data_IF_324314454367
#
_entry.id   IF_324314454367
#
_cell.length_a   1.000
_cell.length_b   1.000
_cell.length_c   1.000
_cell.angle_alpha   90.00
_cell.angle_beta   90.00
_cell.angle_gamma   90.00
#
_symmetry.space_group_name_H-M   'P 1'
#
loop_
_entity.id
_entity.type
_entity.pdbx_description
1 polymer ?
2 non-polymer ?
3 non-polymer ?
4 water ?
#
# COMPACT_ATOMS: atom_id res chain seq x y z
N UNK A 1 6.89 22.09 -11.12
CA UNK A 1 5.70 22.51 -10.41
C UNK A 1 4.50 21.62 -10.66
N UNK A 2 3.58 21.59 -9.71
CA UNK A 2 2.37 20.78 -9.80
C UNK A 2 1.18 21.65 -10.22
N UNK A 3 0.14 20.98 -10.70
CA UNK A 3 -1.09 21.67 -11.06
C UNK A 3 -2.03 21.72 -9.86
N UNK A 4 -3.08 22.53 -9.98
CA UNK A 4 -4.05 22.67 -8.90
C UNK A 4 -4.83 21.37 -8.71
N UNK A 5 -5.17 20.68 -9.80
CA UNK A 5 -5.91 19.43 -9.70
C UNK A 5 -5.11 18.37 -8.96
N UNK A 6 -3.78 18.43 -9.02
CA UNK A 6 -2.95 17.46 -8.33
C UNK A 6 -2.80 17.79 -6.85
N UNK A 7 -2.77 19.08 -6.50
CA UNK A 7 -2.71 19.45 -5.09
C UNK A 7 -3.97 19.02 -4.35
N UNK A 8 -5.13 19.18 -4.99
CA UNK A 8 -6.39 18.77 -4.36
C UNK A 8 -6.46 17.26 -4.23
N UNK A 9 -5.90 16.51 -5.19
CA UNK A 9 -6.00 15.06 -5.14
C UNK A 9 -5.29 14.50 -3.92
N UNK A 10 -4.03 14.88 -3.70
CA UNK A 10 -3.25 14.27 -2.63
C UNK A 10 -3.76 14.69 -1.26
N UNK A 11 -4.28 15.91 -1.12
CA UNK A 11 -4.83 16.33 0.16
C UNK A 11 -6.13 15.59 0.46
N UNK A 12 -6.90 15.25 -0.57
CA UNK A 12 -8.08 14.41 -0.37
C UNK A 12 -7.66 12.97 -0.10
N UNK A 13 -6.69 12.47 -0.86
CA UNK A 13 -6.21 11.10 -0.68
C UNK A 13 -5.67 10.88 0.73
N UNK A 14 -5.07 11.91 1.33
CA UNK A 14 -4.56 11.78 2.69
C UNK A 14 -5.69 11.74 3.71
N UNK A 15 -6.75 12.51 3.48
CA UNK A 15 -7.88 12.51 4.41
C UNK A 15 -8.62 11.19 4.38
N UNK A 16 -8.63 10.50 3.24
CA UNK A 16 -9.30 9.21 3.15
C UNK A 16 -8.43 8.11 3.76
N UNK A 17 -7.14 8.13 3.46
CA UNK A 17 -6.25 7.08 3.94
C UNK A 17 -6.09 7.16 5.46
N UNK A 18 -5.84 8.37 5.99
CA UNK A 18 -5.62 8.53 7.42
C UNK A 18 -6.87 8.25 8.25
N UNK A 19 -8.05 8.34 7.65
CA UNK A 19 -9.30 8.13 8.35
C UNK A 19 -10.06 9.38 8.72
N UNK A 20 -9.57 10.56 8.30
CA UNK A 20 -10.30 11.79 8.56
C UNK A 20 -11.69 11.75 7.96
N UNK A 21 -11.82 11.14 6.78
CA UNK A 21 -13.11 10.84 6.18
C UNK A 21 -13.37 9.35 6.37
N UNK A 22 -14.49 9.02 7.02
CA UNK A 22 -14.77 7.64 7.36
C UNK A 22 -15.07 6.81 6.11
N UNK A 23 -14.83 5.50 6.17
CA UNK A 23 -15.19 4.65 5.03
C UNK A 23 -16.69 4.65 4.80
N UNK A 24 -17.07 4.65 3.52
CA UNK A 24 -18.48 4.73 3.16
C UNK A 24 -19.10 6.10 3.27
N UNK A 25 -18.31 7.12 3.55
CA UNK A 25 -18.85 8.47 3.69
C UNK A 25 -19.22 9.04 2.32
N UNK A 26 -20.41 9.61 2.23
CA UNK A 26 -20.80 10.31 1.01
C UNK A 26 -19.99 11.59 0.87
N UNK A 27 -19.40 11.78 -0.30
CA UNK A 27 -18.59 12.96 -0.58
C UNK A 27 -19.51 14.06 -1.10
N UNK A 28 -19.64 15.14 -0.34
CA UNK A 28 -20.46 16.28 -0.73
C UNK A 28 -19.60 17.16 -1.64
N UNK A 29 -19.89 17.11 -2.94
CA UNK A 29 -18.97 17.69 -3.91
C UNK A 29 -19.02 19.22 -3.90
N UNK A 30 -20.17 19.87 -4.10
CA UNK A 30 -20.19 21.33 -3.94
C UNK A 30 -19.81 21.80 -2.54
N UNK A 31 -20.01 20.96 -1.51
CA UNK A 31 -19.58 21.36 -0.18
C UNK A 31 -18.07 21.26 -0.03
N UNK A 32 -17.49 20.14 -0.48
CA UNK A 32 -16.03 19.98 -0.39
C UNK A 32 -15.30 20.96 -1.28
N UNK A 33 -15.95 21.42 -2.36
CA UNK A 33 -15.34 22.45 -3.21
C UNK A 33 -15.24 23.79 -2.48
N UNK A 34 -16.20 24.08 -1.59
CA UNK A 34 -16.12 25.31 -0.81
C UNK A 34 -15.02 25.24 0.23
N UNK A 35 -14.67 24.02 0.69
CA UNK A 35 -13.60 23.88 1.68
C UNK A 35 -12.25 24.32 1.09
N UNK A 36 -12.03 24.03 -0.19
CA UNK A 36 -10.79 24.43 -0.86
C UNK A 36 -10.99 25.61 -1.82
N UNK A 37 -12.22 25.96 -2.14
CA UNK A 37 -12.48 27.15 -2.96
C UNK A 37 -12.01 27.05 -4.39
N UNK A 38 -12.16 25.88 -5.01
CA UNK A 38 -11.72 25.66 -6.39
C UNK A 38 -12.89 25.14 -7.20
N UNK A 39 -13.00 25.61 -8.44
CA UNK A 39 -14.12 25.25 -9.31
C UNK A 39 -14.15 23.74 -9.56
N UNK A 40 -15.31 23.27 -10.04
CA UNK A 40 -15.52 21.85 -10.31
C UNK A 40 -14.86 21.39 -11.60
N UNK A 41 -14.23 22.29 -12.35
CA UNK A 41 -13.53 21.92 -13.56
C UNK A 41 -12.48 20.86 -13.32
N UNK A 42 -11.41 21.23 -12.61
CA UNK A 42 -10.39 20.23 -12.25
C UNK A 42 -10.78 19.34 -11.09
N UNK A 43 -11.91 19.61 -10.42
CA UNK A 43 -12.29 18.82 -9.27
C UNK A 43 -12.70 17.40 -9.66
N UNK A 44 -13.47 17.27 -10.75
CA UNK A 44 -13.83 15.93 -11.22
C UNK A 44 -12.60 15.14 -11.62
N UNK A 45 -11.55 15.82 -12.10
CA UNK A 45 -10.31 15.13 -12.44
C UNK A 45 -9.69 14.48 -11.21
N UNK A 46 -9.88 15.08 -10.03
CA UNK A 46 -9.37 14.50 -8.80
C UNK A 46 -10.22 13.31 -8.37
N UNK A 47 -11.56 13.46 -8.40
CA UNK A 47 -12.44 12.39 -7.96
C UNK A 47 -12.32 11.19 -8.90
N UNK A 48 -12.20 11.43 -10.20
CA UNK A 48 -12.09 10.34 -11.16
C UNK A 48 -10.83 9.52 -10.92
N UNK A 49 -9.73 10.18 -10.52
CA UNK A 49 -8.49 9.46 -10.24
C UNK A 49 -8.63 8.62 -8.97
N UNK A 50 -9.35 9.13 -7.97
CA UNK A 50 -9.54 8.38 -6.74
C UNK A 50 -10.44 7.16 -6.96
N UNK A 51 -11.37 7.25 -7.92
CA UNK A 51 -12.18 6.09 -8.26
C UNK A 51 -11.34 5.03 -8.96
N UNK A 52 -10.39 5.45 -9.80
CA UNK A 52 -9.50 4.49 -10.44
C UNK A 52 -8.61 3.79 -9.45
N UNK A 53 -8.12 4.51 -8.44
CA UNK A 53 -7.38 3.90 -7.35
C UNK A 53 -8.28 3.09 -6.41
N UNK A 54 -9.59 3.09 -6.66
CA UNK A 54 -10.56 2.37 -5.83
C UNK A 54 -10.53 2.84 -4.38
N UNK A 55 -10.22 4.12 -4.18
CA UNK A 55 -10.39 4.76 -2.88
C UNK A 55 -11.78 5.34 -2.71
N UNK A 56 -12.38 5.83 -3.80
CA UNK A 56 -13.77 6.23 -3.85
C UNK A 56 -14.54 5.25 -4.73
N UNK A 57 -15.87 5.39 -4.74
CA UNK A 57 -16.74 4.57 -5.57
C UNK A 57 -17.83 5.47 -6.14
N UNK A 58 -18.09 5.32 -7.44
CA UNK A 58 -19.09 6.13 -8.12
C UNK A 58 -20.47 5.50 -7.93
N UNK A 59 -21.36 6.22 -7.28
CA UNK A 59 -22.76 5.83 -7.15
C UNK A 59 -23.55 6.58 -8.22
N UNK A 60 -24.34 5.86 -9.01
CA UNK A 60 -24.98 6.39 -10.18
C UNK A 60 -25.91 7.55 -10.04
N UNK A 61 -26.77 7.60 -9.05
CA UNK A 61 -27.61 8.77 -8.98
C UNK A 61 -27.04 9.76 -8.04
N UNK A 62 -26.64 9.28 -6.88
CA UNK A 62 -26.07 10.12 -5.86
C UNK A 62 -24.71 10.79 -6.05
N UNK A 63 -23.70 10.07 -6.49
CA UNK A 63 -22.38 10.67 -6.59
C UNK A 63 -21.26 9.76 -6.12
N UNK A 64 -20.24 10.33 -5.49
CA UNK A 64 -19.11 9.58 -4.99
C UNK A 64 -19.13 9.24 -3.51
N UNK A 65 -18.70 8.04 -3.21
CA UNK A 65 -18.68 7.55 -1.84
C UNK A 65 -17.29 7.02 -1.53
N UNK A 66 -16.91 7.11 -0.25
CA UNK A 66 -15.67 6.48 0.18
C UNK A 66 -15.83 4.98 0.10
N UNK A 67 -14.74 4.28 -0.25
CA UNK A 67 -14.83 2.86 -0.55
C UNK A 67 -15.34 2.07 0.66
N UNK A 68 -15.92 0.90 0.37
CA UNK A 68 -16.62 0.14 1.41
C UNK A 68 -15.67 -0.41 2.45
N UNK A 69 -14.40 -0.64 2.10
CA UNK A 69 -13.42 -1.28 2.99
C UNK A 69 -13.91 -2.64 3.45
N UNK A 70 -14.44 -3.42 2.50
CA UNK A 70 -15.12 -4.67 2.77
C UNK A 70 -14.16 -5.85 2.65
N UNK A 71 -14.70 -7.05 2.71
CA UNK A 71 -13.91 -8.27 2.60
C UNK A 71 -13.52 -8.54 1.15
N UNK A 72 -14.42 -8.28 0.20
CA UNK A 72 -14.11 -8.52 -1.20
C UNK A 72 -13.00 -7.60 -1.70
N UNK A 73 -13.04 -6.33 -1.28
CA UNK A 73 -11.97 -5.40 -1.67
C UNK A 73 -10.64 -5.79 -1.05
N UNK A 74 -10.67 -6.37 0.15
CA UNK A 74 -9.43 -6.83 0.78
C UNK A 74 -8.81 -7.98 0.01
N UNK A 75 -9.64 -8.92 -0.46
CA UNK A 75 -9.13 -10.03 -1.24
C UNK A 75 -8.57 -9.53 -2.57
N UNK A 76 -9.25 -8.58 -3.20
CA UNK A 76 -8.77 -8.01 -4.45
C UNK A 76 -7.40 -7.37 -4.26
N UNK A 77 -7.22 -6.63 -3.17
CA UNK A 77 -5.99 -5.88 -2.97
C UNK A 77 -4.81 -6.81 -2.68
N UNK A 78 -5.04 -7.87 -1.92
CA UNK A 78 -3.96 -8.77 -1.54
C UNK A 78 -3.67 -9.83 -2.59
N UNK A 79 -4.58 -10.06 -3.53
CA UNK A 79 -4.26 -10.87 -4.70
C UNK A 79 -3.12 -10.26 -5.49
N UNK A 80 -3.30 -9.00 -5.92
CA UNK A 80 -2.28 -8.32 -6.70
C UNK A 80 -1.01 -8.13 -5.88
N UNK A 81 -1.17 -7.84 -4.58
CA UNK A 81 -0.01 -7.63 -3.73
C UNK A 81 0.85 -8.89 -3.64
N UNK A 82 0.22 -10.06 -3.55
CA UNK A 82 0.97 -11.31 -3.48
C UNK A 82 1.78 -11.53 -4.75
N UNK A 83 1.18 -11.28 -5.92
CA UNK A 83 1.88 -11.51 -7.18
C UNK A 83 3.00 -10.49 -7.39
N UNK A 84 2.74 -9.22 -7.07
CA UNK A 84 3.71 -8.17 -7.35
C UNK A 84 4.88 -8.20 -6.36
N UNK A 85 4.57 -8.30 -5.06
CA UNK A 85 5.64 -8.38 -4.08
C UNK A 85 6.43 -9.67 -4.22
N UNK A 86 5.79 -10.74 -4.69
CA UNK A 86 6.50 -11.99 -4.91
C UNK A 86 7.55 -11.87 -6.00
N UNK A 87 7.16 -11.35 -7.16
CA UNK A 87 8.11 -11.16 -8.25
C UNK A 87 9.13 -10.07 -7.93
N UNK A 88 8.79 -9.14 -7.03
CA UNK A 88 9.77 -8.14 -6.61
C UNK A 88 10.93 -8.78 -5.87
N UNK A 89 10.64 -9.77 -5.02
CA UNK A 89 11.71 -10.49 -4.32
C UNK A 89 12.51 -11.35 -5.29
N UNK A 90 11.84 -11.95 -6.27
CA UNK A 90 12.55 -12.76 -7.26
C UNK A 90 13.54 -11.91 -8.04
N UNK A 91 13.13 -10.70 -8.45
CA UNK A 91 14.05 -9.82 -9.17
C UNK A 91 15.09 -9.21 -8.25
N UNK A 92 14.73 -8.92 -7.00
CA UNK A 92 15.69 -8.34 -6.08
C UNK A 92 16.84 -9.30 -5.79
N UNK A 93 16.54 -10.59 -5.61
CA UNK A 93 17.60 -11.57 -5.42
C UNK A 93 18.49 -11.68 -6.64
N UNK A 94 17.93 -11.39 -7.83
CA UNK A 94 18.71 -11.43 -9.06
C UNK A 94 19.53 -10.16 -9.25
N UNK A 95 19.03 -9.01 -8.81
CA UNK A 95 19.55 -7.72 -9.25
C UNK A 95 20.12 -6.85 -8.14
N UNK A 96 19.70 -7.02 -6.89
CA UNK A 96 20.22 -6.18 -5.82
C UNK A 96 21.71 -6.37 -5.67
N UNK A 97 22.45 -5.27 -5.81
CA UNK A 97 23.89 -5.30 -5.56
C UNK A 97 24.15 -5.75 -4.12
N UNK A 98 25.40 -6.18 -3.88
CA UNK A 98 25.78 -6.57 -2.53
C UNK A 98 25.49 -5.45 -1.54
N UNK A 99 26.09 -4.27 -1.77
CA UNK A 99 25.89 -3.13 -0.88
C UNK A 99 24.43 -2.79 -0.65
N UNK A 100 23.57 -3.09 -1.63
CA UNK A 100 22.14 -2.89 -1.42
C UNK A 100 21.58 -3.85 -0.38
N UNK A 101 22.14 -5.06 -0.30
CA UNK A 101 21.60 -6.06 0.62
C UNK A 101 22.01 -5.76 2.06
N UNK A 102 23.26 -5.32 2.28
CA UNK A 102 23.67 -4.94 3.63
C UNK A 102 22.85 -3.76 4.14
N UNK A 103 22.59 -2.78 3.27
CA UNK A 103 21.72 -1.67 3.67
C UNK A 103 20.35 -2.17 4.08
N UNK A 104 19.80 -3.14 3.34
CA UNK A 104 18.54 -3.76 3.75
C UNK A 104 18.68 -4.49 5.09
N UNK A 105 19.89 -4.95 5.40
CA UNK A 105 20.13 -5.63 6.68
C UNK A 105 20.20 -4.64 7.84
N UNK A 106 20.78 -3.46 7.60
CA UNK A 106 20.87 -2.46 8.66
C UNK A 106 19.49 -1.98 9.08
N UNK A 107 18.63 -1.68 8.11
CA UNK A 107 17.28 -1.19 8.42
C UNK A 107 16.53 -2.22 9.25
N UNK A 108 16.77 -3.50 9.02
CA UNK A 108 16.12 -4.55 9.80
C UNK A 108 16.62 -4.57 11.24
N UNK A 109 17.94 -4.43 11.43
CA UNK A 109 18.51 -4.52 12.77
C UNK A 109 18.08 -3.36 13.65
N UNK A 110 18.05 -2.15 13.09
CA UNK A 110 17.71 -0.97 13.90
C UNK A 110 16.26 -1.04 14.38
N UNK A 111 15.33 -1.33 13.48
CA UNK A 111 13.92 -1.40 13.84
C UNK A 111 13.64 -2.54 14.83
N UNK A 112 14.57 -3.46 15.01
CA UNK A 112 14.44 -4.49 16.02
C UNK A 112 14.64 -3.89 17.42
N UNK A 125 5.72 2.14 13.73
CA UNK A 125 5.82 0.69 13.70
C UNK A 125 5.52 0.15 12.31
N UNK A 126 4.41 0.62 11.73
CA UNK A 126 4.03 0.23 10.38
C UNK A 126 4.88 0.90 9.31
N UNK A 127 5.69 1.90 9.68
CA UNK A 127 6.61 2.51 8.74
C UNK A 127 7.95 1.78 8.68
N UNK A 128 8.34 1.07 9.74
CA UNK A 128 9.45 0.15 9.63
C UNK A 128 9.14 -1.02 8.70
N UNK A 129 7.88 -1.43 8.65
CA UNK A 129 7.47 -2.42 7.65
C UNK A 129 7.56 -1.84 6.24
N UNK A 130 7.14 -0.58 6.07
CA UNK A 130 7.25 0.06 4.77
C UNK A 130 8.70 0.17 4.33
N UNK A 131 9.61 0.46 5.27
CA UNK A 131 11.02 0.60 4.93
C UNK A 131 11.58 -0.68 4.35
N UNK A 132 11.26 -1.83 4.97
CA UNK A 132 11.78 -3.10 4.49
C UNK A 132 11.27 -3.42 3.09
N UNK A 133 9.95 -3.30 2.88
CA UNK A 133 9.39 -3.64 1.58
C UNK A 133 9.78 -2.63 0.51
N UNK A 134 10.04 -1.38 0.89
CA UNK A 134 10.38 -0.37 -0.11
C UNK A 134 11.73 -0.66 -0.75
N UNK A 135 12.74 -1.03 0.04
CA UNK A 135 14.05 -1.33 -0.53
C UNK A 135 13.98 -2.50 -1.49
N UNK A 136 13.24 -3.56 -1.12
CA UNK A 136 13.14 -4.74 -1.97
C UNK A 136 12.52 -4.39 -3.31
N UNK A 137 11.40 -3.67 -3.29
CA UNK A 137 10.77 -3.24 -4.53
C UNK A 137 11.70 -2.32 -5.32
N UNK A 138 12.42 -1.44 -4.61
CA UNK A 138 13.43 -0.62 -5.28
C UNK A 138 14.54 -1.48 -5.83
N UNK A 139 14.97 -2.49 -5.08
CA UNK A 139 16.02 -3.38 -5.55
C UNK A 139 15.62 -4.26 -6.71
N UNK A 140 14.32 -4.34 -7.03
CA UNK A 140 13.86 -5.16 -8.13
C UNK A 140 14.28 -4.61 -9.49
N UNK A 141 14.69 -3.34 -9.54
CA UNK A 141 15.09 -2.74 -10.80
C UNK A 141 13.96 -2.50 -11.77
N UNK A 142 12.73 -2.40 -11.30
CA UNK A 142 11.56 -2.18 -12.14
C UNK A 142 10.82 -0.96 -11.61
N UNK A 143 10.82 0.12 -12.39
CA UNK A 143 10.15 1.35 -11.96
C UNK A 143 8.64 1.21 -12.04
N UNK A 144 8.13 0.53 -13.07
CA UNK A 144 6.69 0.28 -13.16
C UNK A 144 6.21 -0.52 -11.95
N UNK A 145 7.05 -1.40 -11.42
CA UNK A 145 6.67 -2.15 -10.22
C UNK A 145 6.51 -1.22 -9.03
N UNK A 146 7.38 -0.21 -8.92
CA UNK A 146 7.29 0.72 -7.79
C UNK A 146 6.04 1.59 -7.89
N UNK A 147 5.63 1.95 -9.11
CA UNK A 147 4.46 2.79 -9.27
C UNK A 147 3.19 2.06 -8.84
N UNK A 148 3.09 0.76 -9.13
CA UNK A 148 1.89 0.01 -8.81
C UNK A 148 1.86 -0.43 -7.35
N UNK A 149 3.03 -0.67 -6.75
CA UNK A 149 3.07 -1.06 -5.34
C UNK A 149 3.02 0.18 -4.43
N UNK A 150 4.06 1.01 -4.48
CA UNK A 150 4.16 2.13 -3.55
C UNK A 150 3.20 3.26 -3.89
N UNK A 151 2.85 3.41 -5.16
CA UNK A 151 2.02 4.52 -5.58
C UNK A 151 0.53 4.28 -5.45
N UNK A 152 0.07 3.10 -5.86
CA UNK A 152 -1.35 2.80 -5.93
C UNK A 152 -1.81 1.79 -4.88
N UNK A 153 -1.19 0.62 -4.83
CA UNK A 153 -1.68 -0.45 -3.96
C UNK A 153 -1.45 -0.13 -2.48
N UNK A 154 -0.32 0.51 -2.16
CA UNK A 154 -0.01 0.78 -0.76
C UNK A 154 -0.92 1.84 -0.14
N UNK A 155 -1.65 2.61 -0.96
CA UNK A 155 -2.58 3.58 -0.40
C UNK A 155 -3.79 2.88 0.20
N UNK A 156 -4.32 1.86 -0.47
CA UNK A 156 -5.45 1.11 0.08
C UNK A 156 -4.99 0.22 1.24
N UNK A 157 -3.74 -0.24 1.21
CA UNK A 157 -3.21 -1.01 2.33
C UNK A 157 -3.13 -0.16 3.58
N UNK A 158 -2.73 1.11 3.43
CA UNK A 158 -2.54 1.97 4.59
C UNK A 158 -3.84 2.25 5.32
N UNK A 159 -4.96 2.32 4.61
CA UNK A 159 -6.23 2.65 5.23
C UNK A 159 -6.96 1.41 5.78
N UNK A 160 -6.56 0.22 5.37
CA UNK A 160 -7.02 -0.99 6.05
C UNK A 160 -6.32 -1.17 7.39
N UNK A 161 -5.02 -0.84 7.45
CA UNK A 161 -4.25 -1.00 8.67
C UNK A 161 -4.59 0.06 9.70
N UNK A 162 -4.97 1.26 9.27
CA UNK A 162 -5.35 2.31 10.21
C UNK A 162 -6.67 1.95 10.87
N UNK A 163 -7.62 1.42 10.10
CA UNK A 163 -8.90 0.99 10.67
C UNK A 163 -8.79 -0.34 11.40
N UNK A 164 -7.78 -1.15 11.09
CA UNK A 164 -7.58 -2.45 11.73
C UNK A 164 -6.10 -2.60 12.06
N UNK A 165 -5.73 -2.29 13.30
CA UNK A 165 -4.36 -2.43 13.75
C UNK A 165 -3.94 -3.90 13.77
N UNK A 166 -2.63 -4.13 13.91
CA UNK A 166 -2.13 -5.48 13.98
C UNK A 166 -2.49 -6.13 15.32
N UNK A 167 -2.60 -7.45 15.30
CA UNK A 167 -2.81 -8.18 16.54
C UNK A 167 -1.54 -8.14 17.39
N UNK A 168 -1.68 -8.27 18.72
CA UNK A 168 -0.51 -8.11 19.61
C UNK A 168 0.73 -8.92 19.22
N UNK A 169 0.56 -10.17 18.78
CA UNK A 169 1.69 -11.03 18.49
C UNK A 169 2.11 -10.99 17.03
N UNK A 170 1.53 -10.09 16.22
CA UNK A 170 1.90 -10.03 14.81
C UNK A 170 3.29 -9.46 14.59
N UNK A 171 3.70 -8.34 15.21
CA UNK A 171 5.03 -7.80 14.92
C UNK A 171 6.16 -8.78 15.17
N UNK A 172 6.04 -9.65 16.18
CA UNK A 172 7.06 -10.66 16.38
C UNK A 172 7.05 -11.70 15.26
N UNK A 173 5.85 -12.12 14.84
CA UNK A 173 5.75 -13.09 13.75
C UNK A 173 6.21 -12.47 12.43
N UNK A 174 5.86 -11.21 12.19
CA UNK A 174 6.22 -10.57 10.93
C UNK A 174 7.70 -10.23 10.86
N UNK A 175 8.33 -9.96 12.00
CA UNK A 175 9.75 -9.65 12.00
C UNK A 175 10.59 -10.85 11.61
N UNK A 176 10.24 -12.03 12.13
CA UNK A 176 10.95 -13.25 11.75
C UNK A 176 10.76 -13.55 10.27
N UNK A 177 9.55 -13.30 9.74
CA UNK A 177 9.30 -13.50 8.33
C UNK A 177 10.19 -12.59 7.48
N UNK A 178 10.46 -11.38 7.96
CA UNK A 178 11.33 -10.46 7.24
C UNK A 178 12.77 -10.98 7.21
N UNK A 179 13.26 -11.51 8.33
CA UNK A 179 14.62 -12.02 8.38
C UNK A 179 14.83 -13.17 7.41
N UNK A 180 13.83 -14.04 7.27
CA UNK A 180 13.96 -15.16 6.34
C UNK A 180 13.89 -14.70 4.89
N UNK A 181 13.12 -13.64 4.61
CA UNK A 181 13.07 -13.10 3.26
C UNK A 181 14.41 -12.47 2.88
N UNK A 182 14.97 -11.66 3.79
CA UNK A 182 16.26 -11.03 3.52
C UNK A 182 17.35 -12.09 3.35
N UNK A 183 17.29 -13.17 4.13
CA UNK A 183 18.30 -14.21 4.02
C UNK A 183 18.22 -14.93 2.68
N UNK A 184 17.01 -15.09 2.12
CA UNK A 184 16.88 -15.69 0.80
C UNK A 184 17.39 -14.75 -0.29
N UNK A 185 17.17 -13.45 -0.11
CA UNK A 185 17.67 -12.47 -1.08
C UNK A 185 19.19 -12.42 -1.03
N UNK A 186 19.77 -12.48 0.17
CA UNK A 186 21.23 -12.48 0.30
C UNK A 186 21.84 -13.73 -0.30
N UNK A 187 21.17 -14.88 -0.13
CA UNK A 187 21.62 -16.12 -0.75
C UNK A 187 21.34 -16.18 -2.25
N UNK A 188 20.74 -15.12 -2.81
CA UNK A 188 20.44 -15.05 -4.25
C UNK A 188 19.48 -16.14 -4.70
N UNK A 189 18.60 -16.56 -3.81
CA UNK A 189 17.60 -17.59 -4.10
C UNK A 189 16.26 -16.90 -4.37
N UNK A 190 16.04 -16.56 -5.65
CA UNK A 190 14.82 -15.83 -5.99
C UNK A 190 13.57 -16.67 -5.84
N UNK A 191 13.67 -17.97 -6.14
CA UNK A 191 12.51 -18.84 -6.05
C UNK A 191 12.04 -18.97 -4.61
N UNK A 192 12.98 -19.08 -3.66
CA UNK A 192 12.61 -19.19 -2.26
C UNK A 192 12.12 -17.86 -1.71
N UNK A 193 12.76 -16.76 -2.13
CA UNK A 193 12.36 -15.45 -1.65
C UNK A 193 10.95 -15.08 -2.11
N UNK A 194 10.61 -15.43 -3.35
CA UNK A 194 9.25 -15.21 -3.83
C UNK A 194 8.25 -16.02 -3.02
N UNK A 195 8.59 -17.26 -2.69
CA UNK A 195 7.71 -18.10 -1.89
C UNK A 195 7.55 -17.54 -0.48
N UNK A 196 8.64 -17.06 0.12
CA UNK A 196 8.58 -16.52 1.47
C UNK A 196 7.78 -15.22 1.50
N UNK A 197 7.91 -14.40 0.45
CA UNK A 197 7.15 -13.16 0.39
C UNK A 197 5.65 -13.44 0.29
N UNK A 198 5.26 -14.45 -0.49
CA UNK A 198 3.85 -14.79 -0.60
C UNK A 198 3.27 -15.24 0.73
N UNK A 199 4.00 -16.09 1.46
CA UNK A 199 3.55 -16.49 2.79
C UNK A 199 3.43 -15.30 3.72
N UNK A 200 4.39 -14.37 3.63
CA UNK A 200 4.38 -13.19 4.50
C UNK A 200 3.21 -12.28 4.17
N UNK A 201 2.92 -12.07 2.87
CA UNK A 201 1.79 -11.25 2.47
C UNK A 201 0.48 -11.94 2.83
N UNK A 202 0.42 -13.26 2.67
CA UNK A 202 -0.79 -13.99 3.04
C UNK A 202 -1.03 -13.96 4.55
N UNK A 203 0.05 -13.94 5.34
CA UNK A 203 -0.12 -13.84 6.78
C UNK A 203 -0.64 -12.47 7.17
N UNK A 204 -0.22 -11.43 6.47
CA UNK A 204 -0.73 -10.09 6.74
C UNK A 204 -2.22 -9.99 6.45
N UNK A 205 -2.67 -10.63 5.37
CA UNK A 205 -4.08 -10.60 5.02
C UNK A 205 -4.94 -11.29 6.08
N UNK A 206 -4.48 -12.45 6.57
CA UNK A 206 -5.25 -13.18 7.57
C UNK A 206 -5.36 -12.42 8.87
N UNK A 207 -4.40 -11.54 9.16
CA UNK A 207 -4.49 -10.71 10.35
C UNK A 207 -5.64 -9.72 10.26
N UNK A 208 -5.74 -9.03 9.12
CA UNK A 208 -6.83 -8.07 8.93
C UNK A 208 -8.17 -8.78 8.89
N UNK A 209 -8.21 -9.99 8.34
CA UNK A 209 -9.46 -10.73 8.24
C UNK A 209 -10.00 -11.10 9.62
N UNK A 210 -9.11 -11.41 10.56
CA UNK A 210 -9.52 -11.81 11.90
C UNK A 210 -10.17 -10.68 12.69
N UNK A 211 -10.10 -9.44 12.20
CA UNK A 211 -10.70 -8.30 12.88
C UNK A 211 -11.86 -7.69 12.11
N UNK A 212 -12.27 -8.31 11.01
CA UNK A 212 -13.41 -7.83 10.24
C UNK A 212 -14.71 -8.45 10.76
#
# INVERSE_FOLDING_TARGET
GETLSEHVFRKIQSAIVSGEIAPGSKISEPELARTYGISRGPLREAIHRLEGLRLLVRVPHVGARVVSLSHAELIELYEIRESLEGMACRLAAERMSQAEIDELRRVLDTHERDEAFQAGRGYYQQEGDYDFHYRIIQGSGNATLTRMLCGELYQLVRMYRIQYSTTPNRPRQAFAEHHRILDAIADRDGELAELLMRRHISASRRNIERQLEPQPAK
#
